data_IF_788716339356
#
_entry.id   IF_788716339356
#
_cell.length_a   1.000
_cell.length_b   1.000
_cell.length_c   1.000
_cell.angle_alpha   90.00
_cell.angle_beta   90.00
_cell.angle_gamma   90.00
#
_symmetry.space_group_name_H-M   'P 1'
#
loop_
_entity.id
_entity.type
_entity.pdbx_description
1 polymer ?
#
# COMPACT_ATOMS: atom_id res chain seq x y z
N UNK A 1 49.06 -19.53 17.75
CA UNK A 1 50.02 -19.59 16.91
C UNK A 1 49.65 -20.03 15.26
N UNK A 2 49.96 -19.34 14.17
CA UNK A 2 49.67 -19.75 12.68
C UNK A 2 49.19 -18.54 11.73
N UNK A 3 49.76 -17.73 11.46
CA UNK A 3 49.86 -16.92 10.08
C UNK A 3 49.86 -17.34 9.12
N UNK A 4 49.08 -16.96 8.12
CA UNK A 4 49.17 -17.73 6.55
C UNK A 4 48.61 -16.39 5.87
N UNK A 5 49.84 -15.64 5.22
CA UNK A 5 50.29 -14.61 4.56
C UNK A 5 50.21 -15.48 2.93
N UNK A 6 49.28 -14.42 1.79
CA UNK A 6 49.12 -14.57 0.30
C UNK A 6 49.20 -13.60 -0.37
N UNK A 7 50.13 -13.99 -0.92
CA UNK A 7 50.64 -12.40 -1.55
C UNK A 7 50.43 -12.26 -2.74
N UNK A 8 50.16 -11.26 -2.99
CA UNK A 8 50.61 -10.48 -4.76
C UNK A 8 50.73 -10.42 -5.61
N UNK A 9 49.95 -10.76 -6.82
CA UNK A 9 51.34 -10.10 -7.78
C UNK A 9 50.28 -9.96 -9.36
N UNK A 10 50.72 -8.93 -9.11
CA UNK A 10 50.33 -7.92 -10.64
C UNK A 10 50.96 -9.05 -12.25
N UNK A 11 49.77 -8.79 -12.67
CA UNK A 11 50.31 -8.39 -14.15
C UNK A 11 49.50 -7.69 -15.21
N UNK A 12 50.26 -6.66 -15.46
CA UNK A 12 49.73 -5.73 -16.48
C UNK A 12 50.31 -5.72 -17.69
N UNK A 13 49.28 -5.90 -18.83
CA UNK A 13 49.63 -5.95 -20.19
C UNK A 13 48.75 -5.24 -21.06
N UNK A 14 49.19 -4.24 -21.49
CA UNK A 14 48.81 -3.23 -22.57
C UNK A 14 48.94 -4.13 -23.79
N UNK A 15 47.42 -4.10 -24.56
CA UNK A 15 47.29 -4.17 -26.24
C UNK A 15 46.65 -2.75 -26.66
N UNK A 16 47.54 -1.90 -27.13
CA UNK A 16 46.92 -0.71 -27.80
C UNK A 16 46.45 -1.63 -30.02
N UNK A 17 45.22 -1.40 -30.14
CA UNK A 17 45.24 -1.45 -31.59
C UNK A 17 43.68 -1.03 -31.68
N UNK A 18 44.76 0.15 -32.66
CA UNK A 18 43.93 0.97 -33.89
C UNK A 18 43.15 0.29 -34.50
N UNK A 19 41.83 0.29 -34.72
CA UNK A 19 41.44 -0.16 -36.18
C UNK A 19 39.96 0.87 -36.56
N UNK A 20 40.68 1.87 -37.29
CA UNK A 20 39.21 2.78 -38.24
C UNK A 20 38.77 1.86 -38.70
N UNK A 21 37.36 1.24 -38.69
CA UNK A 21 36.80 1.82 -40.17
C UNK A 21 35.20 2.35 -40.24
N UNK A 22 34.93 3.25 -40.81
CA UNK A 22 33.87 3.87 -41.52
C UNK A 22 32.49 3.22 -42.34
N UNK A 23 31.94 2.83 -41.82
CA UNK A 23 30.77 2.64 -42.42
C UNK A 23 29.14 2.74 -42.58
N UNK A 24 29.14 4.03 -43.09
CA UNK A 24 27.83 4.52 -43.01
C UNK A 24 26.35 3.52 -43.12
N UNK A 25 25.72 3.28 -42.47
CA UNK A 25 24.72 2.44 -42.97
C UNK A 25 23.38 3.00 -42.43
N UNK A 26 22.51 3.95 -43.07
CA UNK A 26 21.68 4.30 -43.00
C UNK A 26 20.60 3.53 -42.74
N UNK A 27 20.12 2.44 -41.73
CA UNK A 27 18.64 1.86 -41.84
C UNK A 27 17.27 2.74 -41.19
N UNK A 28 16.42 3.12 -41.79
CA UNK A 28 15.25 3.29 -41.30
C UNK A 28 14.51 1.70 -40.43
N UNK A 29 14.97 2.26 -39.11
CA UNK A 29 14.87 0.93 -38.21
C UNK A 29 13.55 1.82 -37.92
N UNK A 30 12.41 1.77 -37.60
CA UNK A 30 10.88 1.74 -37.37
C UNK A 30 11.30 0.93 -36.30
N UNK A 31 11.62 2.16 -35.05
CA UNK A 31 11.80 1.80 -33.54
C UNK A 31 10.14 2.03 -33.23
N UNK A 32 9.69 0.36 -33.26
CA UNK A 32 8.43 0.60 -32.27
C UNK A 32 8.41 0.83 -30.74
N UNK A 33 8.10 1.87 -30.57
CA UNK A 33 7.92 2.71 -29.07
C UNK A 33 7.07 1.68 -28.54
N UNK A 34 7.54 0.77 -28.04
CA UNK A 34 7.13 0.10 -27.03
C UNK A 34 6.51 0.92 -25.90
N UNK A 35 5.01 1.68 -26.13
CA UNK A 35 4.35 2.22 -24.67
C UNK A 35 4.54 0.80 -24.09
N UNK A 36 5.40 1.19 -22.78
CA UNK A 36 5.07 0.62 -21.19
C UNK A 36 4.23 1.61 -20.89
N UNK A 37 3.10 1.44 -21.31
CA UNK A 37 1.87 2.10 -20.13
C UNK A 37 2.95 2.10 -18.68
N UNK A 38 3.10 3.62 -18.39
CA UNK A 38 3.77 3.59 -16.97
C UNK A 38 2.36 3.66 -16.32
N UNK A 39 1.93 2.60 -15.52
CA UNK A 39 1.21 2.72 -14.53
C UNK A 39 1.21 3.55 -13.45
N UNK A 40 0.14 4.30 -14.11
CA UNK A 40 0.37 6.09 -12.77
C UNK A 40 0.33 5.61 -11.48
N UNK A 41 2.07 5.96 -10.80
CA UNK A 41 1.68 5.66 -9.53
C UNK A 41 0.62 6.49 -8.28
N UNK A 42 -0.53 5.29 -7.76
CA UNK A 42 -0.98 6.23 -6.82
C UNK A 42 -0.58 7.34 -5.72
N UNK A 43 -1.14 8.31 -5.22
CA UNK A 43 -0.67 9.70 -4.58
C UNK A 43 -1.62 9.27 -3.07
N UNK A 44 -0.86 9.34 -2.07
CA UNK A 44 -1.59 9.55 -0.99
C UNK A 44 -2.73 10.79 -0.87
N UNK A 45 -3.75 10.75 -0.47
CA UNK A 45 -4.86 11.78 -0.13
C UNK A 45 -4.16 13.04 0.53
N UNK A 46 -4.19 14.42 0.27
CA UNK A 46 -3.85 15.32 1.44
C UNK A 46 -4.42 15.51 2.56
N UNK A 47 -5.85 15.32 2.35
CA UNK A 47 -6.46 15.53 3.67
C UNK A 47 -7.37 14.44 4.43
N UNK A 48 -7.78 13.82 5.14
CA UNK A 48 -8.91 13.20 5.24
C UNK A 48 -10.37 14.04 5.12
N UNK A 49 -10.97 15.05 4.92
CA UNK A 49 -12.32 15.60 3.63
C UNK A 49 -12.34 15.05 2.52
N UNK A 50 -12.42 14.13 2.29
CA UNK A 50 -12.64 13.23 1.03
C UNK A 50 -14.11 12.80 1.24
N UNK A 51 -15.27 13.46 0.12
CA UNK A 51 -16.27 13.65 -0.04
C UNK A 51 -16.95 12.11 0.03
N UNK A 52 -16.45 11.51 -1.12
CA UNK A 52 -16.71 10.51 -1.59
C UNK A 52 -16.38 9.12 -0.19
N UNK A 53 -15.48 9.20 0.25
CA UNK A 53 -15.29 8.23 1.45
C UNK A 53 -16.06 8.93 2.53
N UNK A 54 -16.37 10.16 2.47
CA UNK A 54 -17.75 10.43 3.90
C UNK A 54 -19.37 10.05 3.57
N UNK A 55 -18.88 10.03 2.19
CA UNK A 55 -20.49 9.63 1.68
C UNK A 55 -20.95 8.26 1.93
N UNK A 56 -19.71 7.06 1.44
CA UNK A 56 -19.51 5.71 1.68
C UNK A 56 -19.82 5.54 2.99
N UNK A 57 -19.12 6.25 3.75
CA UNK A 57 -19.53 5.89 5.62
C UNK A 57 -20.98 6.27 6.02
N UNK A 58 -21.55 7.37 5.48
CA UNK A 58 -22.53 7.60 5.63
C UNK A 58 -23.85 7.07 5.47
N UNK A 59 -23.75 6.18 4.15
CA UNK A 59 -24.71 5.31 3.36
C UNK A 59 -24.66 3.79 4.37
N UNK A 60 -23.62 3.52 5.18
CA UNK A 60 -24.06 2.75 5.79
C UNK A 60 -24.21 2.76 7.67
N UNK A 61 -23.51 4.12 8.14
CA UNK A 61 -24.00 4.42 9.40
C UNK A 61 -24.13 5.99 9.32
N UNK A 62 -25.67 6.20 8.87
CA UNK A 62 -26.03 7.65 8.91
C UNK A 62 -25.53 9.28 9.94
N UNK A 63 -24.99 9.55 9.44
CA UNK A 63 -24.45 11.11 10.43
C UNK A 63 -23.19 10.75 10.05
N UNK A 64 -22.52 9.91 9.64
CA UNK A 64 -21.07 9.65 9.58
C UNK A 64 -20.58 11.16 9.11
N UNK A 65 -19.05 11.53 9.88
CA UNK A 65 -18.55 12.46 9.25
C UNK A 65 -16.97 11.98 9.29
N UNK A 66 -16.27 13.08 8.85
CA UNK A 66 -14.59 12.78 9.04
C UNK A 66 -14.73 13.18 10.57
N UNK A 67 -13.44 12.70 11.48
CA UNK A 67 -13.72 12.65 13.28
C UNK A 67 -12.02 13.41 13.13
N UNK A 68 -11.94 14.63 13.56
CA UNK A 68 -10.25 14.80 14.16
C UNK A 68 -9.87 13.54 14.71
N UNK A 69 -8.74 13.33 14.41
CA UNK A 69 -8.11 12.34 15.50
C UNK A 69 -6.40 12.86 15.80
N UNK A 70 -5.79 13.09 16.98
CA UNK A 70 -4.68 13.22 17.22
C UNK A 70 -4.23 11.39 17.84
N UNK A 71 -3.58 11.43 16.46
CA UNK A 71 -3.02 9.70 16.64
C UNK A 71 -1.97 10.04 17.33
N UNK A 72 -1.80 8.51 17.97
CA UNK A 72 -0.71 8.46 19.32
C UNK A 72 -0.33 6.62 18.77
N UNK A 73 0.00 6.38 17.80
CA UNK A 73 0.33 5.43 17.34
C UNK A 73 1.25 4.60 18.43
N UNK A 74 1.23 3.13 18.97
CA UNK A 74 2.29 2.17 19.73
C UNK A 74 3.34 1.74 18.40
N UNK A 75 4.31 1.78 18.72
CA UNK A 75 5.48 1.23 17.98
C UNK A 75 5.14 -0.32 17.64
N UNK A 76 5.84 -0.52 16.18
CA UNK A 76 4.93 -2.02 15.54
C UNK A 76 3.80 -1.80 15.09
N UNK A 77 2.91 -0.97 15.43
CA UNK A 77 1.98 -1.33 14.40
C UNK A 77 1.57 -0.78 12.88
N UNK A 78 0.52 -1.19 12.20
CA UNK A 78 0.22 -0.31 11.36
C UNK A 78 0.29 0.86 10.95
N UNK A 79 -0.44 1.42 12.18
CA UNK A 79 -0.73 2.93 12.63
C UNK A 79 0.32 3.84 12.18
N UNK A 80 1.59 3.47 13.31
CA UNK A 80 2.78 3.83 13.24
C UNK A 80 3.55 3.66 11.60
N UNK A 81 3.48 2.56 11.14
CA UNK A 81 4.14 2.20 9.99
C UNK A 81 3.36 3.54 8.94
N UNK A 82 2.19 3.79 8.78
CA UNK A 82 1.71 4.39 8.12
C UNK A 82 2.21 6.23 8.11
N UNK A 83 2.14 6.45 9.54
CA UNK A 83 2.53 8.19 9.73
C UNK A 83 4.26 8.04 9.64
N UNK A 84 5.25 6.83 10.03
CA UNK A 84 6.59 6.98 9.54
C UNK A 84 6.86 6.88 8.42
N UNK A 85 5.75 6.26 7.37
CA UNK A 85 5.83 6.31 5.93
C UNK A 85 5.36 7.70 4.83
N UNK A 86 4.91 8.97 5.32
CA UNK A 86 4.37 10.09 5.30
C UNK A 86 2.89 8.75 4.77
N UNK A 87 2.43 8.81 5.44
CA UNK A 87 0.61 8.13 4.97
C UNK A 87 -0.14 9.33 6.03
N UNK A 88 -1.21 9.15 5.89
CA UNK A 88 -2.62 9.59 6.60
C UNK A 88 -3.16 8.69 7.08
N UNK A 89 -3.58 9.29 8.34
CA UNK A 89 -5.00 7.76 8.80
C UNK A 89 -6.01 9.21 9.36
N UNK A 90 -7.06 8.33 8.92
CA UNK A 90 -8.70 9.43 8.62
C UNK A 90 -9.57 8.41 9.41
N UNK A 91 -10.13 8.91 10.30
CA UNK A 91 -11.54 8.43 11.00
C UNK A 91 -12.62 9.03 10.56
N UNK A 92 -13.54 8.07 10.02
CA UNK A 92 -15.22 8.66 9.78
C UNK A 92 -15.87 7.77 10.61
N UNK A 93 -16.93 8.22 11.34
CA UNK A 93 -18.11 8.08 12.35
C UNK A 93 -19.00 8.89 12.72
N UNK A 94 -19.56 8.52 14.13
CA UNK A 94 -20.04 9.29 14.71
C UNK A 94 -19.42 9.04 16.28
N UNK A 95 -18.76 10.36 16.13
CA UNK A 95 -17.65 10.40 17.60
C UNK A 95 -18.50 9.84 18.69
N UNK A 96 -20.07 10.84 19.12
CA UNK A 96 -20.61 10.47 20.46
C UNK A 96 -21.21 9.30 20.53
N UNK A 97 -21.27 8.47 19.27
CA UNK A 97 -21.30 7.59 19.55
C UNK A 97 -20.72 6.47 19.43
N UNK A 98 -19.39 6.67 19.24
CA UNK A 98 -18.03 5.62 19.21
C UNK A 98 -18.48 4.71 18.18
N UNK A 99 -19.27 5.20 17.28
CA UNK A 99 -19.55 4.18 15.64
C UNK A 99 -18.64 4.66 14.80
N UNK A 100 -18.07 4.17 13.90
CA UNK A 100 -16.86 4.20 12.95
C UNK A 100 -16.03 3.76 12.66
N UNK A 101 -15.23 3.55 11.66
CA UNK A 101 -14.56 3.61 10.80
C UNK A 101 -12.76 3.99 10.58
N UNK A 102 -11.65 3.52 10.19
CA UNK A 102 -10.74 4.40 9.83
C UNK A 102 -10.24 3.80 8.30
N UNK A 103 -9.78 4.48 7.63
CA UNK A 103 -8.98 4.56 6.99
C UNK A 103 -7.44 5.52 6.44
N UNK A 104 -6.23 3.98 5.93
CA UNK A 104 -4.97 4.76 6.20
C UNK A 104 -4.75 4.77 4.67
N UNK A 105 -3.81 5.63 4.55
CA UNK A 105 -3.17 5.32 2.97
C UNK A 105 -1.44 5.78 3.55
N UNK A 106 -0.92 4.60 2.69
CA UNK A 106 0.62 5.04 2.75
C UNK A 106 1.42 4.63 1.80
N UNK A 107 2.43 5.70 1.23
CA UNK A 107 3.20 5.32 -0.09
C UNK A 107 3.69 3.77 -0.01
N UNK A 108 3.90 2.96 -0.54
CA UNK A 108 4.87 1.45 -0.28
C UNK A 108 6.57 2.18 -0.76
N UNK A 109 6.83 3.08 0.08
CA UNK A 109 8.48 3.60 0.26
C UNK A 109 8.92 2.52 1.22
N UNK A 110 10.09 1.88 0.66
CA UNK A 110 11.48 1.01 1.55
C UNK A 110 10.38 -0.70 1.58
N UNK A 111 9.35 -0.66 0.66
CA UNK A 111 8.59 -2.01 0.66
C UNK A 111 7.90 -1.97 2.01
N UNK A 112 7.51 -0.66 2.44
CA UNK A 112 6.50 -1.48 3.82
C UNK A 112 5.70 -2.27 3.73
N UNK A 113 4.78 -2.60 2.48
CA UNK A 113 3.85 -3.39 2.09
C UNK A 113 4.19 -4.62 2.63
N UNK A 114 5.85 -5.16 2.34
CA UNK A 114 6.22 -6.22 2.15
C UNK A 114 6.84 -6.81 3.96
N UNK A 115 7.26 -5.69 4.80
CA UNK A 115 7.98 -5.63 5.90
C UNK A 115 6.43 -5.92 6.71
N UNK A 116 5.17 -5.43 6.76
CA UNK A 116 3.96 -5.29 7.44
C UNK A 116 3.17 -6.93 7.14
N UNK A 117 3.28 -7.11 6.12
CA UNK A 117 2.67 -8.50 5.25
C UNK A 117 2.80 -9.58 6.34
N UNK A 118 4.31 -9.44 6.72
CA UNK A 118 4.82 -10.43 7.65
C UNK A 118 4.34 -10.87 8.77
N UNK A 119 4.11 -9.89 9.58
CA UNK A 119 3.05 -9.64 10.65
C UNK A 119 1.56 -9.80 10.59
N UNK A 120 1.23 -9.43 9.82
CA UNK A 120 -0.44 -9.51 9.08
C UNK A 120 -0.74 -11.50 9.46
N UNK A 121 0.59 -11.49 8.46
CA UNK A 121 0.22 -13.48 8.41
C UNK A 121 0.12 -14.16 9.53
N UNK A 122 1.27 -13.63 10.61
CA UNK A 122 1.75 -13.47 12.03
C UNK A 122 0.09 -13.79 12.67
N UNK A 123 -0.53 -12.09 12.89
CA UNK A 123 -1.82 -12.27 13.10
C UNK A 123 -2.67 -12.79 12.87
N UNK A 124 -3.00 -13.49 11.78
CA UNK A 124 -3.73 -14.93 11.83
C UNK A 124 -4.59 -13.74 10.05
N UNK A 125 -4.37 -12.71 9.45
CA UNK A 125 -5.04 -12.03 8.36
C UNK A 125 -4.73 -13.56 7.13
N UNK A 126 -5.68 -13.37 6.50
CA UNK A 126 -5.39 -14.31 5.35
C UNK A 126 -5.78 -13.55 3.81
N UNK A 127 -5.52 -13.92 2.52
CA UNK A 127 -5.12 -13.37 1.78
C UNK A 127 -6.74 -13.66 0.97
N UNK A 128 -7.69 -12.39 0.76
CA UNK A 128 -8.61 -12.21 -0.38
C UNK A 128 -8.53 -11.21 -1.40
N UNK A 129 -9.77 -12.14 -2.15
CA UNK A 129 -9.77 -11.32 -3.31
C UNK A 129 -11.36 -10.34 -3.42
N UNK A 130 -10.68 -9.26 -3.78
CA UNK A 130 -11.63 -8.15 -3.90
C UNK A 130 -12.40 -8.07 -5.17
N UNK A 131 -13.88 -8.05 -5.05
CA UNK A 131 -14.99 -8.19 -6.39
C UNK A 131 -14.63 -6.72 -6.65
N UNK A 132 -14.18 -6.58 -8.31
CA UNK A 132 -14.54 -5.79 -9.14
C UNK A 132 -13.09 -4.91 -8.98
N UNK A 133 -12.28 -5.35 -7.95
CA UNK A 133 -10.72 -4.64 -7.86
C UNK A 133 -9.89 -5.45 -8.44
N UNK A 134 -9.35 -5.40 -9.92
CA UNK A 134 -8.23 -6.42 -10.34
C UNK A 134 -7.10 -5.87 -10.05
N UNK A 135 -5.86 -7.06 -9.94
CA UNK A 135 -4.63 -6.69 -9.92
C UNK A 135 -4.04 -6.02 -9.00
N UNK A 136 -4.71 -6.48 -7.32
CA UNK A 136 -4.30 -5.86 -6.22
C UNK A 136 -3.95 -7.15 -5.30
N UNK A 137 -2.80 -6.84 -4.66
CA UNK A 137 -2.57 -7.82 -3.17
C UNK A 137 -3.54 -7.68 -2.35
N UNK A 138 -4.54 -8.06 -1.58
CA UNK A 138 -5.14 -7.85 -0.34
C UNK A 138 -5.16 -9.20 0.83
N UNK A 139 -5.00 -8.54 2.16
CA UNK A 139 -5.24 -9.19 3.11
C UNK A 139 -6.21 -8.71 4.32
N UNK A 140 -7.02 -9.96 4.73
CA UNK A 140 -8.17 -9.38 6.00
C UNK A 140 -8.15 -10.05 7.06
N UNK A 141 -8.21 -9.31 7.73
CA UNK A 141 -8.47 -9.98 9.57
C UNK A 141 -9.84 -9.36 9.89
N UNK A 142 -10.81 -10.86 10.28
CA UNK A 142 -12.05 -10.94 10.64
C UNK A 142 -11.85 -11.29 12.25
N UNK A 143 -11.87 -11.21 13.10
CA UNK A 143 -12.52 -10.90 14.26
C UNK A 143 -13.36 -11.17 15.38
N UNK A 144 -13.78 -11.37 16.24
CA UNK A 144 -15.08 -11.37 16.98
C UNK A 144 -16.52 -11.57 15.94
N UNK A 145 -16.62 -12.49 15.63
CA UNK A 145 -17.35 -13.16 14.73
C UNK A 145 -18.73 -13.62 15.61
N UNK A 146 -18.25 -13.83 16.73
CA UNK A 146 -19.38 -14.65 17.50
C UNK A 146 -20.43 -13.19 18.49
N UNK A 147 -21.31 -13.80 18.72
CA UNK A 147 -22.24 -12.81 19.71
C UNK A 147 -21.65 -12.66 20.50
N UNK A 148 -21.76 -11.26 20.67
CA UNK A 148 -21.00 -10.79 22.26
C UNK A 148 -19.65 -10.33 22.26
N UNK A 149 -18.73 -10.78 21.19
CA UNK A 149 -17.33 -10.48 21.10
C UNK A 149 -17.33 -8.96 20.43
N UNK A 150 -16.35 -8.13 20.97
CA UNK A 150 -16.06 -6.80 20.05
C UNK A 150 -15.35 -6.91 18.55
N UNK A 151 -16.33 -7.00 17.73
CA UNK A 151 -16.25 -7.26 16.32
C UNK A 151 -15.31 -6.41 15.30
N UNK A 152 -14.13 -7.22 14.91
CA UNK A 152 -12.72 -6.10 14.28
C UNK A 152 -13.29 -6.78 12.92
N UNK A 153 -13.12 -6.08 11.91
CA UNK A 153 -12.81 -5.86 10.51
C UNK A 153 -11.81 -5.29 9.64
N UNK A 154 -10.91 -5.69 9.09
CA UNK A 154 -10.02 -4.37 8.27
C UNK A 154 -9.58 -5.25 7.54
N UNK A 155 -9.39 -4.80 6.37
CA UNK A 155 -8.31 -5.06 5.14
C UNK A 155 -7.06 -4.34 4.51
N UNK A 156 -6.38 -4.88 4.70
CA UNK A 156 -5.43 -4.23 3.75
C UNK A 156 -5.02 -4.80 2.21
N UNK A 157 -4.88 -3.32 1.21
CA UNK A 157 -4.51 -3.75 -0.35
C UNK A 157 -3.51 -3.26 -0.63
N UNK A 158 -2.92 -3.24 -1.22
CA UNK A 158 -1.59 -2.54 -2.27
C UNK A 158 -2.34 -2.37 -3.53
N UNK A 159 -2.58 -1.04 -4.22
CA UNK A 159 -2.63 -0.97 -5.31
C UNK A 159 -2.07 0.16 -6.09
N UNK A 160 -1.54 0.76 -7.36
CA UNK A 160 -0.81 1.56 -7.51
C UNK A 160 0.47 2.19 -6.75
N UNK A 161 1.36 1.13 -5.91
CA UNK A 161 2.45 1.33 -4.81
C UNK A 161 1.78 2.18 -4.14
N UNK A 162 0.24 2.10 -3.76
CA UNK A 162 0.14 3.04 -1.92
C UNK A 162 -0.69 1.66 -1.24
N UNK A 163 -0.38 1.24 -0.35
CA UNK A 163 -0.99 0.60 1.01
C UNK A 163 -2.09 1.67 1.12
N UNK A 164 -3.14 0.80 1.27
CA UNK A 164 -4.47 1.44 1.68
C UNK A 164 -4.76 0.28 2.67
N UNK A 165 -5.11 0.88 3.60
CA UNK A 165 -6.16 -0.30 5.23
C UNK A 165 -7.73 0.48 5.82
N UNK A 166 -8.10 -0.28 5.33
CA UNK A 166 -9.91 0.16 5.58
C UNK A 166 -9.83 -0.83 6.82
N UNK A 167 -11.01 -0.05 7.56
CA UNK A 167 -10.99 -1.08 8.88
C UNK A 167 -12.45 -0.38 9.69
N UNK A 168 -13.34 -0.86 10.03
CA UNK A 168 -14.48 -0.80 10.83
C UNK A 168 -15.12 -1.64 11.70
N UNK A 169 -15.77 -1.36 12.75
CA UNK A 169 -16.66 -2.62 13.56
C UNK A 169 -17.95 -3.02 13.30
N UNK A 170 -18.24 -2.58 12.51
CA UNK A 170 -19.54 -2.84 11.92
C UNK A 170 -19.82 -3.58 10.68
N UNK A 171 -18.63 -3.42 9.86
CA UNK A 171 -18.51 -4.72 8.55
C UNK A 171 -18.67 -6.11 9.25
N UNK A 172 -19.46 -6.48 8.64
CA UNK A 172 -19.74 -8.34 8.67
C UNK A 172 -18.77 -9.03 7.76
N UNK A 173 -18.64 -8.17 6.60
CA UNK A 173 -18.43 -9.28 4.82
C UNK A 173 -17.66 -8.02 4.15
N UNK A 174 -17.07 -8.60 3.20
CA UNK A 174 -16.10 -7.46 2.73
C UNK A 174 -17.20 -6.83 1.16
N UNK A 175 -18.49 -7.43 1.25
CA UNK A 175 -19.34 -6.78 0.30
C UNK A 175 -19.75 -5.60 0.97
N UNK A 176 -19.79 -4.86 1.83
CA UNK A 176 -20.14 -4.03 3.06
C UNK A 176 -19.12 -3.05 2.81
N UNK A 177 -18.19 -3.86 2.52
CA UNK A 177 -16.62 -2.59 2.82
C UNK A 177 -16.07 -2.37 1.57
N UNK A 178 -16.71 -2.91 0.43
CA UNK A 178 -16.08 -2.54 -0.96
C UNK A 178 -16.49 -1.35 -1.47
N UNK A 179 -17.65 -0.43 -1.08
CA UNK A 179 -17.98 0.87 -1.31
C UNK A 179 -16.85 1.85 -0.77
N UNK A 180 -16.33 1.72 0.62
CA UNK A 180 -15.45 2.25 0.72
C UNK A 180 -14.15 2.11 0.49
N UNK A 181 -13.72 1.01 0.00
CA UNK A 181 -12.58 0.52 -0.41
C UNK A 181 -12.44 1.47 -1.94
N UNK A 182 -13.44 1.51 -2.47
CA UNK A 182 -13.35 1.56 -4.05
C UNK A 182 -13.71 3.51 -3.70
N UNK A 183 -13.63 3.92 -2.71
CA UNK A 183 -13.48 5.21 -2.43
C UNK A 183 -12.36 5.32 -1.91
N UNK A 184 -12.09 4.84 -1.12
CA UNK A 184 -10.47 4.93 -0.77
C UNK A 184 -9.44 4.83 -1.88
N UNK A 185 -9.81 3.68 -3.09
CA UNK A 185 -9.11 3.98 -3.84
C UNK A 185 -9.53 4.92 -5.05
N UNK A 186 -10.40 5.19 -5.14
CA UNK A 186 -10.50 6.50 -6.15
C UNK A 186 -9.46 7.76 -5.73
N UNK A 187 -9.49 8.26 -4.04
CA UNK A 187 -8.74 9.20 -3.66
C UNK A 187 -7.23 9.00 -3.23
N UNK A 188 -6.86 7.69 -3.95
CA UNK A 188 -5.37 7.70 -4.42
C UNK A 188 -5.05 7.74 -5.74
N UNK A 189 -5.67 8.28 -6.64
CA UNK A 189 -5.42 8.02 -8.35
C UNK A 189 -5.01 9.76 -8.54
#
# INVERSE_FOLDING_TARGET
MGKLSFSYTENMKIILSLITSLSLLTACGSTGAENQSEIAKGKVPASCEIPEVVAEFAAQVPESKFVPTDWQPLPDTDLAAVLDNNGIACTYGIQVAEVGGTVLWTPNAENVWEKRKTSWIEFGETPIDLPGIDETAAYVLKEGTESGEMHVWKVNLLINDVWIQVGASFFQDVEEALPIIKAAINASR
#
